data_IF_417627710155
#
_entry.id   IF_417627710155
#
_cell.length_a   1.000
_cell.length_b   1.000
_cell.length_c   1.000
_cell.angle_alpha   90.00
_cell.angle_beta   90.00
_cell.angle_gamma   90.00
#
_symmetry.space_group_name_H-M   'P 1'
#
loop_
_entity.id
_entity.type
_entity.pdbx_description
1 polymer ?
#
# COMPACT_ATOMS: atom_id res chain seq x y z
N UNK A 1 27.71 -24.41 1.77
CA UNK A 1 27.07 -23.00 0.98
C UNK A 1 26.20 -22.36 2.20
N UNK A 2 26.12 -21.49 1.81
CA UNK A 2 25.28 -20.59 2.82
C UNK A 2 24.21 -20.30 2.00
N UNK A 3 23.05 -20.55 2.40
CA UNK A 3 21.68 -20.10 1.82
C UNK A 3 21.38 -18.39 1.45
N UNK A 4 21.07 -18.06 0.41
CA UNK A 4 20.94 -16.56 0.31
C UNK A 4 19.82 -15.93 1.39
N UNK A 5 19.94 -15.13 2.00
CA UNK A 5 18.75 -14.48 2.58
C UNK A 5 18.08 -14.03 1.94
N UNK A 6 17.10 -14.12 1.71
CA UNK A 6 15.87 -13.36 1.04
C UNK A 6 15.17 -12.18 1.59
N UNK A 7 15.51 -11.52 1.02
CA UNK A 7 15.53 -9.62 0.88
C UNK A 7 13.80 -8.87 1.10
N UNK A 8 13.41 -8.46 2.17
CA UNK A 8 12.06 -8.34 1.55
C UNK A 8 12.00 -6.65 2.64
N UNK A 9 11.48 -5.87 0.85
CA UNK A 9 11.29 -4.10 1.88
C UNK A 9 9.77 -4.51 2.08
N UNK A 10 9.76 -3.72 3.86
CA UNK A 10 8.04 -3.28 3.97
C UNK A 10 8.08 -1.88 3.97
N UNK A 11 7.37 -1.33 3.17
CA UNK A 11 6.75 -0.02 2.90
C UNK A 11 5.58 0.43 3.67
N UNK A 12 5.73 0.96 4.58
CA UNK A 12 4.04 1.53 5.12
C UNK A 12 4.16 3.08 5.04
N UNK A 13 3.18 3.20 4.27
CA UNK A 13 2.51 5.19 3.94
C UNK A 13 1.60 5.19 4.59
N UNK A 14 1.58 6.53 4.41
CA UNK A 14 0.56 7.26 4.84
C UNK A 14 1.16 8.22 6.28
N UNK A 15 -0.03 9.43 6.79
CA UNK A 15 0.22 9.85 7.84
C UNK A 15 0.10 9.17 9.13
N UNK A 16 0.96 9.92 9.91
CA UNK A 16 1.60 9.05 11.44
C UNK A 16 -0.21 10.24 12.49
N UNK A 17 -1.03 8.52 12.54
CA UNK A 17 -2.59 9.26 13.04
C UNK A 17 -2.68 8.25 13.45
N UNK A 18 -3.91 7.88 15.03
CA UNK A 18 -3.73 9.60 14.88
C UNK A 18 -2.55 10.26 16.02
N UNK A 19 -2.09 9.18 16.80
CA UNK A 19 -0.74 9.39 17.70
C UNK A 19 0.78 8.61 16.77
N UNK A 20 1.89 8.94 17.54
CA UNK A 20 2.67 8.38 17.20
C UNK A 20 2.94 7.16 18.20
N UNK A 21 2.07 7.01 19.40
CA UNK A 21 2.54 5.63 19.56
C UNK A 21 1.71 5.06 19.44
N UNK A 22 0.20 5.27 18.59
CA UNK A 22 -0.86 3.79 18.25
C UNK A 22 0.05 3.70 16.96
N UNK A 23 0.13 4.39 15.97
CA UNK A 23 1.19 4.27 15.12
C UNK A 23 2.69 3.22 15.13
N UNK A 24 2.91 3.39 15.90
CA UNK A 24 4.37 2.82 16.67
C UNK A 24 3.76 0.87 17.27
N UNK A 25 2.91 1.44 18.08
CA UNK A 25 2.05 0.17 18.68
C UNK A 25 1.06 -0.98 16.64
N UNK A 26 0.70 -0.15 16.20
CA UNK A 26 0.27 -1.28 14.61
C UNK A 26 1.52 -1.43 14.10
N UNK A 27 2.52 -0.66 13.50
CA UNK A 27 3.54 -1.13 12.78
C UNK A 27 4.48 -2.06 13.42
N UNK A 28 4.74 -2.65 14.84
CA UNK A 28 5.64 -3.21 15.68
C UNK A 28 4.44 -4.73 15.33
N UNK A 29 3.47 -4.69 16.08
CA UNK A 29 2.13 -5.50 15.53
C UNK A 29 2.21 -6.29 14.41
N UNK A 30 2.15 -5.46 13.11
CA UNK A 30 2.45 -5.62 11.84
C UNK A 30 3.62 -6.50 11.37
N UNK A 31 4.78 -5.87 12.08
CA UNK A 31 6.40 -6.70 11.64
C UNK A 31 6.68 -7.77 12.64
N UNK A 32 5.71 -8.18 13.71
CA UNK A 32 5.95 -8.98 14.79
C UNK A 32 5.57 -10.20 13.80
N UNK A 33 4.83 -10.10 13.19
CA UNK A 33 4.20 -11.11 12.32
C UNK A 33 5.16 -11.40 10.93
N UNK A 34 6.16 -10.84 10.52
CA UNK A 34 6.66 -11.25 9.54
C UNK A 34 8.54 -11.75 10.62
N UNK A 35 8.59 -12.06 11.87
CA UNK A 35 9.93 -12.56 12.93
C UNK A 35 9.78 -13.98 12.53
N UNK A 36 8.35 -14.46 11.95
CA UNK A 36 8.75 -16.57 11.62
C UNK A 36 8.96 -16.56 10.13
N UNK A 37 9.45 -15.71 9.11
CA UNK A 37 9.81 -16.01 8.07
C UNK A 37 11.51 -16.28 8.24
N UNK A 38 11.54 -17.17 7.72
CA UNK A 38 13.23 -18.22 8.19
C UNK A 38 13.67 -17.48 7.23
N UNK A 39 15.06 -17.36 7.63
CA UNK A 39 16.08 -16.89 6.17
C UNK A 39 16.12 -15.27 5.80
N UNK A 40 14.90 -14.62 6.01
CA UNK A 40 14.59 -13.34 5.65
C UNK A 40 15.43 -12.21 6.29
N UNK A 41 15.51 -11.01 4.89
CA UNK A 41 16.84 -9.69 5.48
C UNK A 41 14.96 -8.75 5.92
N UNK A 42 15.10 -7.89 6.18
CA UNK A 42 13.76 -6.63 6.52
C UNK A 42 14.10 -5.71 6.65
N UNK A 43 14.07 -4.91 5.93
CA UNK A 43 13.88 -3.28 5.62
C UNK A 43 12.90 -2.56 5.48
N UNK A 44 12.51 -1.96 6.64
CA UNK A 44 11.67 -1.01 6.49
C UNK A 44 11.69 0.16 6.24
N UNK A 45 10.63 0.69 5.54
CA UNK A 45 10.31 2.39 4.71
C UNK A 45 8.92 3.28 5.69
N UNK A 46 9.16 4.39 5.62
CA UNK A 46 8.12 5.05 6.17
C UNK A 46 8.18 6.18 4.93
N UNK A 47 6.84 5.94 4.25
CA UNK A 47 6.28 6.77 3.03
C UNK A 47 5.43 8.07 3.83
N UNK A 48 6.06 9.66 4.00
CA UNK A 48 4.99 10.39 4.49
C UNK A 48 5.21 11.36 4.12
N UNK A 49 3.98 12.85 4.44
CA UNK A 49 4.34 14.05 3.85
C UNK A 49 5.19 14.40 4.18
N UNK A 50 5.86 15.84 3.98
CA UNK A 50 6.32 17.22 4.58
C UNK A 50 5.25 17.73 5.23
N UNK A 51 5.89 18.65 5.75
CA UNK A 51 5.16 19.71 6.31
C UNK A 51 4.57 19.77 8.05
N UNK A 52 3.49 20.02 8.15
CA UNK A 52 2.86 19.96 10.10
C UNK A 52 3.05 18.34 10.14
N UNK A 53 3.00 16.99 9.52
CA UNK A 53 3.06 15.70 9.49
C UNK A 53 4.34 15.23 9.82
N UNK A 54 5.87 16.06 9.67
CA UNK A 54 7.16 16.03 9.88
C UNK A 54 7.41 15.68 11.07
N UNK A 55 7.48 16.62 12.01
CA UNK A 55 7.04 16.18 13.15
C UNK A 55 7.16 14.92 14.14
N UNK A 56 5.91 13.98 13.76
CA UNK A 56 5.26 13.29 13.54
C UNK A 56 6.23 11.89 12.98
N UNK A 57 6.89 12.45 12.23
CA UNK A 57 7.20 11.30 11.59
C UNK A 57 9.04 11.15 12.10
N UNK A 58 9.33 12.46 12.50
CA UNK A 58 10.84 12.50 13.21
C UNK A 58 11.02 11.70 14.49
N UNK A 59 9.73 11.75 14.75
CA UNK A 59 9.18 11.54 16.74
C UNK A 59 9.08 9.37 16.37
N UNK A 60 8.40 9.42 15.18
CA UNK A 60 8.55 7.64 15.47
C UNK A 60 9.77 7.54 14.34
N UNK A 61 11.12 8.47 13.84
CA UNK A 61 12.35 7.39 13.43
C UNK A 61 13.31 7.91 14.66
N UNK A 62 12.98 8.46 15.82
CA UNK A 62 13.58 8.41 17.14
C UNK A 62 13.11 7.31 17.82
N UNK A 63 12.40 6.24 17.31
CA UNK A 63 12.03 4.83 18.23
C UNK A 63 12.72 3.89 17.49
N UNK A 64 13.35 4.22 16.51
CA UNK A 64 14.41 2.87 15.41
C UNK A 64 13.67 1.99 15.02
N UNK A 65 11.78 2.22 14.65
CA UNK A 65 11.19 1.35 14.16
C UNK A 65 11.30 1.42 12.40
N UNK A 66 11.37 2.11 11.74
CA UNK A 66 12.18 2.42 10.62
C UNK A 66 13.56 2.43 10.34
N UNK A 67 14.06 1.96 9.33
CA UNK A 67 15.28 1.90 8.73
C UNK A 67 15.34 2.93 8.17
N UNK A 68 14.35 3.53 7.51
CA UNK A 68 14.05 4.33 6.48
C UNK A 68 13.19 5.72 6.40
N UNK A 69 13.17 6.45 5.92
CA UNK A 69 12.11 7.50 5.77
C UNK A 69 12.13 8.59 4.49
N UNK A 70 11.01 8.32 3.76
CA UNK A 70 10.43 8.94 2.56
C UNK A 70 10.36 10.24 2.31
N UNK A 71 10.48 11.22 2.99
CA UNK A 71 9.67 12.59 2.93
C UNK A 71 9.44 13.19 1.77
N UNK A 72 8.08 13.49 1.38
CA UNK A 72 7.24 13.47 0.18
C UNK A 72 7.00 14.88 -0.06
N UNK A 73 6.91 15.78 -0.99
CA UNK A 73 5.80 17.15 -1.14
C UNK A 73 4.56 16.56 -1.82
N UNK A 74 3.53 17.45 -0.92
CA UNK A 74 2.23 16.79 -1.71
C UNK A 74 2.00 16.94 -3.04
N UNK A 75 1.33 16.59 -4.25
CA UNK A 75 0.88 17.55 -5.45
C UNK A 75 0.04 18.61 -4.85
N UNK A 76 1.06 19.89 -5.69
CA UNK A 76 -0.39 21.03 -6.11
C UNK A 76 -1.55 20.60 -6.35
N UNK A 77 -2.66 21.76 -5.64
CA UNK A 77 -4.20 21.63 -6.39
C UNK A 77 -3.91 21.72 -7.76
N UNK A 78 -2.92 22.38 -8.46
CA UNK A 78 -2.66 23.46 -9.63
C UNK A 78 -1.79 21.89 -10.90
N UNK A 79 -1.63 21.09 -9.72
CA UNK A 79 -0.72 19.37 -10.57
C UNK A 79 -1.97 18.54 -10.66
N UNK A 80 -2.78 18.69 -9.79
CA UNK A 80 -3.45 17.55 -9.74
C UNK A 80 -5.18 18.15 -10.72
N UNK A 81 -5.64 19.46 -11.27
CA UNK A 81 -6.14 20.38 -11.93
C UNK A 81 -5.70 20.27 -13.44
N UNK A 82 -4.43 19.96 -13.65
CA UNK A 82 -3.88 19.68 -15.03
C UNK A 82 -4.07 18.35 -15.29
N UNK A 83 -3.80 17.33 -14.33
CA UNK A 83 -4.03 16.18 -14.60
C UNK A 83 -5.00 15.29 -14.52
N UNK A 84 -6.20 15.79 -13.99
CA UNK A 84 -7.99 15.35 -13.90
C UNK A 84 -8.38 16.97 -14.25
N UNK A 85 -9.64 16.43 -14.90
CA UNK A 85 -10.75 17.42 -15.24
C UNK A 85 -12.08 16.99 -14.09
N UNK A 86 -11.99 15.88 -13.32
CA UNK A 86 -13.06 15.62 -12.24
C UNK A 86 -12.53 16.47 -11.03
N UNK A 87 -13.18 16.08 -10.09
CA UNK A 87 -13.26 16.40 -8.74
C UNK A 87 -13.62 15.86 -8.09
N UNK A 88 -14.28 14.91 -8.22
CA UNK A 88 -15.26 13.85 -7.56
C UNK A 88 -15.38 12.61 -8.46
N UNK A 89 -15.18 11.28 -8.39
CA UNK A 89 -15.13 10.03 -8.60
C UNK A 89 -16.77 9.73 -8.73
N UNK A 90 -17.08 8.65 -9.56
CA UNK A 90 -18.65 8.29 -9.54
C UNK A 90 -19.40 8.32 -8.40
N UNK A 91 -18.58 7.57 -7.25
CA UNK A 91 -19.13 7.13 -5.88
C UNK A 91 -19.41 8.23 -4.61
N UNK A 92 -18.87 9.87 -5.55
CA UNK A 92 -18.97 10.40 -4.79
C UNK A 92 -17.79 10.61 -4.31
N UNK A 93 -16.83 10.03 -4.16
CA UNK A 93 -15.47 9.85 -3.58
C UNK A 93 -14.93 11.46 -3.94
N UNK A 94 -14.41 12.35 -3.06
CA UNK A 94 -12.90 13.38 -3.17
C UNK A 94 -11.85 12.99 -4.05
N UNK A 95 -11.69 13.44 -5.67
CA UNK A 95 -10.48 12.91 -5.93
C UNK A 95 -9.01 13.31 -5.18
N UNK A 96 -9.22 14.00 -4.44
CA UNK A 96 -7.61 14.75 -3.64
C UNK A 96 -6.66 13.20 -3.12
N UNK A 97 -7.39 12.88 -2.28
CA UNK A 97 -6.90 11.33 -1.46
C UNK A 97 -6.61 10.07 -2.01
N UNK A 98 -7.39 9.81 -3.27
CA UNK A 98 -7.36 8.98 -4.19
C UNK A 98 -5.84 9.52 -4.44
N UNK A 99 -5.64 10.56 -5.84
CA UNK A 99 -4.78 11.25 -6.56
C UNK A 99 -3.00 11.54 -5.41
N UNK A 100 -3.27 11.58 -4.32
CA UNK A 100 -2.58 11.56 -3.19
C UNK A 100 -1.86 10.48 -2.87
N UNK A 101 -2.97 9.35 -2.67
CA UNK A 101 -2.07 8.20 -1.92
C UNK A 101 -1.89 7.32 -3.62
N UNK A 102 -2.18 7.32 -4.54
CA UNK A 102 -1.21 6.49 -5.54
C UNK A 102 0.00 7.54 -5.77
N UNK A 103 0.06 8.42 -6.26
CA UNK A 103 1.28 9.48 -6.12
C UNK A 103 2.05 9.13 -4.81
N UNK A 104 1.79 9.20 -3.85
CA UNK A 104 2.63 8.74 -2.25
C UNK A 104 3.45 7.01 -2.87
N UNK A 105 2.52 6.97 -2.96
CA UNK A 105 2.91 4.89 -3.05
C UNK A 105 3.65 4.90 -4.71
N UNK A 106 3.56 5.39 -5.37
CA UNK A 106 4.38 5.21 -6.58
C UNK A 106 6.29 5.83 -6.33
N UNK A 107 5.80 6.80 -5.82
CA UNK A 107 7.14 7.83 -5.34
C UNK A 107 7.52 7.24 -4.12
N UNK A 108 7.34 6.65 -3.43
CA UNK A 108 7.90 5.62 -2.51
C UNK A 108 8.47 4.72 -3.09
N UNK A 109 7.69 3.99 -3.50
CA UNK A 109 8.15 2.76 -4.28
C UNK A 109 9.52 2.83 -5.61
N UNK A 110 9.12 4.03 -6.08
CA UNK A 110 10.31 4.28 -6.78
C UNK A 110 12.47 4.37 -5.81
N UNK A 111 11.74 4.96 -5.12
CA UNK A 111 12.55 4.87 -3.88
C UNK A 111 12.91 3.57 -3.35
N UNK A 112 12.06 2.84 -3.00
CA UNK A 112 12.35 1.48 -2.43
C UNK A 112 13.10 0.77 -3.35
N UNK A 113 12.42 0.19 -4.88
CA UNK A 113 12.96 0.09 -5.65
C UNK A 113 14.29 -0.06 -6.23
N UNK A 114 14.45 1.14 -6.16
CA UNK A 114 16.12 1.70 -6.66
C UNK A 114 17.17 1.27 -5.53
N UNK A 115 16.78 1.34 -3.96
CA UNK A 115 17.37 1.59 -3.13
C UNK A 115 18.31 0.35 -2.46
N UNK A 116 17.80 -0.86 -3.12
CA UNK A 116 18.52 -2.28 -3.09
C UNK A 116 17.89 -3.30 -3.60
N UNK A 117 18.36 -3.81 -4.12
CA UNK A 117 17.77 -5.39 -4.71
C UNK A 117 17.30 -6.29 -4.18
N UNK A 118 15.85 -5.79 -3.56
CA UNK A 118 14.64 -6.54 -2.93
C UNK A 118 14.35 -8.02 -3.86
N UNK A 119 13.90 -9.03 -3.09
CA UNK A 119 13.51 -10.24 -3.35
C UNK A 119 11.84 -9.98 -3.61
N UNK A 120 11.55 -8.79 -2.19
CA UNK A 120 10.09 -9.39 -2.02
C UNK A 120 9.64 -7.58 -1.48
N UNK A 121 8.77 -7.04 -2.18
CA UNK A 121 8.15 -5.63 -1.10
C UNK A 121 6.86 -5.76 -0.60
N UNK A 122 6.68 -5.99 0.50
CA UNK A 122 5.03 -5.75 0.62
C UNK A 122 4.69 -3.88 1.44
N UNK A 123 3.82 -3.54 0.73
CA UNK A 123 3.05 -2.67 0.49
C UNK A 123 1.63 -2.18 2.00
N UNK A 124 1.50 -1.44 3.12
CA UNK A 124 1.07 -1.76 3.58
C UNK A 124 0.42 0.46 4.14
N UNK A 125 -0.33 0.65 5.41
CA UNK A 125 -0.58 1.51 5.60
C UNK A 125 0.09 2.00 7.37
N UNK A 126 0.29 2.91 7.56
CA UNK A 126 0.57 3.02 9.01
C UNK A 126 -0.77 3.13 10.01
N UNK A 127 -2.08 3.26 9.10
CA UNK A 127 -3.19 3.59 10.15
C UNK A 127 -4.02 1.84 9.59
N UNK A 128 -3.63 0.77 9.14
CA UNK A 128 -4.31 -0.64 8.75
C UNK A 128 -4.21 -1.39 9.88
N UNK A 129 -4.73 -1.83 10.77
CA UNK A 129 -4.79 -3.04 11.48
C UNK A 129 -5.05 -4.43 10.72
N UNK A 130 -4.11 -5.03 10.74
CA UNK A 130 -3.73 -6.20 9.38
C UNK A 130 -3.72 -7.37 10.41
N UNK A 131 -4.12 -8.38 10.17
CA UNK A 131 -3.55 -9.97 10.78
C UNK A 131 -3.59 -10.87 9.68
N UNK A 132 -2.06 -10.97 9.50
CA UNK A 132 -2.09 -12.30 8.14
C UNK A 132 -1.84 -13.54 8.48
N UNK A 133 -2.50 -13.86 9.57
CA UNK A 133 -2.39 -15.30 10.00
C UNK A 133 -1.23 -16.18 10.02
N UNK A 134 -1.48 -17.44 10.52
CA UNK A 134 -0.65 -18.61 10.11
C UNK A 134 0.23 -18.93 8.90
N UNK A 135 -0.83 -17.79 7.65
CA UNK A 135 -0.33 -18.47 6.54
C UNK A 135 0.44 -17.45 5.44
N UNK A 136 1.17 -16.70 6.81
CA UNK A 136 2.23 -15.80 5.66
C UNK A 136 3.20 -16.13 4.88
N UNK A 137 3.66 -17.37 4.42
CA UNK A 137 4.47 -18.17 3.94
C UNK A 137 3.27 -18.38 2.50
N UNK A 138 1.93 -17.87 2.37
CA UNK A 138 1.18 -18.10 1.43
C UNK A 138 0.73 -16.73 0.51
N UNK A 139 1.59 -15.83 1.26
CA UNK A 139 1.37 -14.01 0.81
C UNK A 139 2.80 -13.92 -0.10
N UNK A 140 3.62 -14.78 -0.29
CA UNK A 140 4.85 -14.85 -0.95
C UNK A 140 5.01 -15.69 -2.35
N UNK A 141 3.86 -15.15 -3.28
CA UNK A 141 3.42 -16.28 -4.30
C UNK A 141 4.63 -15.50 -5.47
N UNK A 142 5.23 -15.94 -5.65
CA UNK A 142 6.54 -15.66 -7.20
C UNK A 142 5.76 -15.50 -8.34
N UNK A 143 4.10 -15.41 -8.63
CA UNK A 143 3.98 -15.63 -9.64
C UNK A 143 2.37 -15.05 -9.79
N UNK A 144 2.31 -14.32 -8.25
CA UNK A 144 1.10 -13.49 -8.23
C UNK A 144 1.46 -12.02 -7.23
N UNK A 145 0.45 -11.42 -7.35
CA UNK A 145 0.47 -9.62 -6.62
C UNK A 145 -0.39 -10.25 -5.71
N UNK A 146 -0.45 -10.17 -4.22
CA UNK A 146 -1.33 -11.30 -2.74
C UNK A 146 -1.62 -10.12 -2.63
N UNK A 147 -2.81 -9.80 -2.41
CA UNK A 147 -4.17 -8.65 -1.79
C UNK A 147 -5.01 -9.30 -1.03
N UNK A 148 -6.03 -8.54 -0.14
CA UNK A 148 -7.01 -9.08 0.03
C UNK A 148 -7.88 -8.48 -0.89
N UNK A 149 -9.19 -9.32 -1.20
CA UNK A 149 -10.02 -9.09 -1.77
C UNK A 149 -11.14 -7.55 -0.76
N UNK A 150 -11.38 -6.88 -1.06
CA UNK A 150 -12.46 -5.75 -0.85
C UNK A 150 -13.55 -6.14 -1.58
N UNK A 151 -14.60 -6.73 -0.91
CA UNK A 151 -16.09 -6.48 -1.22
C UNK A 151 -16.38 -5.30 -2.12
N UNK A 152 -16.86 -5.47 -3.07
CA UNK A 152 -17.97 -3.96 -4.06
C UNK A 152 -19.14 -4.06 -3.43
N UNK A 153 -19.12 -3.00 -2.34
CA UNK A 153 -20.42 -2.72 -1.77
C UNK A 153 -20.97 -3.87 -0.48
N UNK A 154 -20.57 -3.51 0.42
CA UNK A 154 -21.19 -4.27 1.54
C UNK A 154 -22.27 -5.76 1.60
N UNK A 155 -21.37 -6.81 1.88
CA UNK A 155 -22.03 -7.43 2.91
C UNK A 155 -20.76 -8.29 3.42
N UNK A 156 -20.62 -7.93 4.60
CA UNK A 156 -19.68 -9.08 5.87
C UNK A 156 -20.05 -10.23 5.84
N UNK A 157 -21.07 -11.14 5.08
CA UNK A 157 -21.25 -12.08 5.24
C UNK A 157 -22.04 -12.67 3.80
N UNK A 158 -21.42 -12.22 2.72
CA UNK A 158 -22.21 -12.66 1.26
C UNK A 158 -21.18 -13.97 1.04
N UNK A 159 -21.30 -15.23 0.90
CA UNK A 159 -20.70 -16.25 0.73
C UNK A 159 -20.70 -16.68 -0.44
N UNK A 160 -21.20 -15.76 -1.49
CA UNK A 160 -21.38 -16.00 -3.32
C UNK A 160 -20.89 -14.88 -3.14
N UNK A 161 -19.88 -13.90 -3.37
CA UNK A 161 -19.51 -12.91 -4.39
C UNK A 161 -18.76 -13.75 -5.48
N UNK A 162 -19.00 -13.39 -6.56
CA UNK A 162 -18.57 -13.72 -7.99
C UNK A 162 -17.01 -13.21 -8.02
N UNK A 163 -16.22 -13.87 -8.40
CA UNK A 163 -14.28 -13.01 -8.75
C UNK A 163 -14.39 -12.05 -9.16
N UNK A 164 -15.19 -11.55 -10.47
CA UNK A 164 -15.27 -10.85 -10.55
C UNK A 164 -16.08 -9.04 -9.97
N UNK A 165 -16.51 -9.31 -9.14
CA UNK A 165 -17.44 -8.50 -8.15
C UNK A 165 -16.34 -8.11 -7.00
N UNK A 166 -15.11 -8.93 -7.02
CA UNK A 166 -14.15 -8.87 -5.89
C UNK A 166 -13.09 -7.72 -6.52
N UNK A 167 -12.73 -6.32 -5.76
CA UNK A 167 -12.16 -5.43 -5.86
C UNK A 167 -10.32 -5.76 -5.60
N UNK A 168 -9.19 -5.17 -5.61
CA UNK A 168 -8.08 -5.47 -5.37
C UNK A 168 -7.99 -4.52 -4.30
N UNK A 169 -7.90 -4.72 -3.19
CA UNK A 169 -7.49 -3.80 -1.77
C UNK A 169 -5.83 -2.78 -2.19
N UNK A 170 -6.18 -1.62 -2.49
CA UNK A 170 -5.58 -0.74 -2.59
C UNK A 170 -4.54 -0.25 -1.58
N UNK A 171 -5.20 -0.99 -0.10
CA UNK A 171 -4.15 -0.83 1.32
C UNK A 171 -2.84 -1.60 1.36
N UNK A 172 -3.26 -3.05 1.14
CA UNK A 172 -2.31 -3.44 1.49
C UNK A 172 -1.65 -4.44 0.33
N UNK A 173 -0.47 -4.93 0.01
CA UNK A 173 -0.17 -6.16 -1.20
C UNK A 173 0.99 -6.65 -0.88
N UNK A 174 1.36 -8.06 -1.07
CA UNK A 174 2.72 -8.05 -0.96
C UNK A 174 3.44 -8.99 -2.42
N UNK A 175 4.14 -8.43 -3.16
CA UNK A 175 4.52 -9.33 -4.35
C UNK A 175 5.87 -9.26 -4.77
N UNK A 176 6.55 -9.97 -5.28
CA UNK A 176 7.62 -10.22 -6.26
C UNK A 176 8.17 -8.44 -6.45
N UNK A 177 9.15 -7.69 -6.20
CA UNK A 177 9.61 -6.44 -5.94
C UNK A 177 9.49 -5.94 -7.48
N UNK A 178 9.97 -6.88 -8.69
CA UNK A 178 9.88 -6.04 -10.16
C UNK A 178 8.04 -5.88 -10.02
N UNK A 179 7.34 -6.92 -10.06
CA UNK A 179 5.95 -7.07 -9.74
C UNK A 179 5.63 -5.93 -9.41
N UNK A 180 5.41 -5.42 -7.90
CA UNK A 180 5.06 -4.51 -7.37
C UNK A 180 5.36 -3.29 -7.66
N UNK A 181 6.59 -2.83 -8.56
CA UNK A 181 6.81 -1.68 -8.60
C UNK A 181 5.83 -1.71 -9.91
N UNK A 182 5.68 -2.24 -10.57
CA UNK A 182 4.98 -2.85 -12.54
C UNK A 182 3.47 -2.13 -11.85
N UNK A 183 3.16 -2.83 -10.71
CA UNK A 183 1.84 -2.62 -10.27
C UNK A 183 1.28 -1.16 -10.08
N UNK A 184 2.22 -0.84 -9.49
CA UNK A 184 1.65 0.72 -9.03
C UNK A 184 2.47 2.07 -10.14
N UNK A 185 3.00 1.21 -10.95
CA UNK A 185 3.57 2.50 -11.92
C UNK A 185 3.05 3.10 -12.73
N UNK A 186 2.05 4.37 -12.62
CA UNK A 186 1.09 4.68 -13.42
C UNK A 186 1.58 5.67 -14.84
N UNK A 187 2.99 5.73 -14.55
CA UNK A 187 3.82 6.27 -15.48
C UNK A 187 4.24 7.93 -15.16
N UNK A 188 3.37 8.53 -15.60
CA UNK A 188 3.22 10.29 -15.29
C UNK A 188 2.22 10.67 -14.20
N UNK A 189 2.40 11.90 -13.74
CA UNK A 189 1.00 12.30 -12.86
C UNK A 189 -0.11 12.85 -14.13
N UNK A 190 -0.31 13.01 -15.16
CA UNK A 190 -0.91 13.26 -15.97
C UNK A 190 -1.65 11.80 -16.47
N UNK A 191 -1.08 10.58 -16.91
CA UNK A 191 -1.19 9.35 -16.85
C UNK A 191 -2.22 9.09 -15.66
N UNK A 192 -1.63 9.24 -13.99
CA UNK A 192 -2.51 9.06 -13.05
C UNK A 192 -3.65 9.61 -12.83
N UNK A 193 -4.38 10.70 -13.64
CA UNK A 193 -5.42 11.94 -13.53
C UNK A 193 -5.97 10.71 -14.53
N UNK A 194 -5.56 10.61 -15.87
CA UNK A 194 -6.56 9.98 -16.83
C UNK A 194 -6.78 8.41 -16.05
N UNK A 195 -6.39 8.08 -15.22
CA UNK A 195 -6.71 6.70 -14.86
C UNK A 195 -7.58 6.94 -13.67
N UNK A 196 -7.76 7.65 -12.81
CA UNK A 196 -8.89 8.27 -11.93
C UNK A 196 -10.36 8.77 -12.47
N UNK A 197 -10.05 9.41 -13.64
CA UNK A 197 -10.85 9.79 -14.68
C UNK A 197 -12.15 8.52 -15.09
N UNK A 198 -11.34 7.52 -15.56
CA UNK A 198 -11.64 6.12 -16.03
C UNK A 198 -11.86 5.14 -15.09
N UNK A 199 -11.97 5.83 -13.73
CA UNK A 199 -12.11 4.74 -12.69
C UNK A 199 -13.57 5.05 -11.79
N UNK A 200 -14.64 4.29 -11.35
CA UNK A 200 -15.67 4.51 -10.60
C UNK A 200 -15.28 4.79 -8.67
N UNK A 201 -14.21 4.02 -8.61
CA UNK A 201 -14.14 3.60 -7.11
C UNK A 201 -11.71 4.11 -7.29
N UNK A 202 -11.71 3.70 -6.08
CA UNK A 202 -10.44 4.02 -5.74
C UNK A 202 -9.38 3.00 -6.60
N UNK A 203 -9.78 1.76 -6.01
CA UNK A 203 -9.35 0.09 -6.28
C UNK A 203 -9.78 -0.44 -7.81
N UNK A 204 -10.54 0.15 -8.45
CA UNK A 204 -10.44 0.52 -10.02
C UNK A 204 -9.28 0.98 -10.25
N UNK A 205 -8.36 2.11 -10.24
CA UNK A 205 -7.10 2.60 -10.58
C UNK A 205 -6.64 1.46 -10.46
N UNK A 206 -6.22 0.67 -8.98
CA UNK A 206 -4.81 -0.06 -9.26
C UNK A 206 -5.06 -1.28 -10.41
N UNK A 207 -6.79 -1.89 -10.24
CA UNK A 207 -7.02 -3.12 -11.01
C UNK A 207 -6.89 -3.17 -12.59
N UNK A 208 -6.86 -1.78 -13.15
CA UNK A 208 -7.16 -1.34 -14.11
C UNK A 208 -5.34 -1.66 -14.94
N UNK A 209 -4.74 -0.84 -13.79
CA UNK A 209 -3.23 -1.01 -14.12
C UNK A 209 -2.73 -2.38 -13.41
N UNK A 210 -3.15 -3.30 -13.44
CA UNK A 210 -2.58 -5.30 -13.08
C UNK A 210 -3.30 -5.64 -14.28
N UNK A 211 -4.25 -4.93 -14.59
CA UNK A 211 -5.18 -5.72 -16.09
C UNK A 211 -4.70 -5.56 -17.44
N UNK A 212 -4.07 -4.59 -17.41
CA UNK A 212 -3.23 -3.50 -18.47
C UNK A 212 -1.71 -4.44 -18.74
N UNK A 213 -1.55 -4.61 -17.70
CA UNK A 213 0.08 -5.37 -17.36
C UNK A 213 -0.21 -7.03 -17.08
N UNK A 214 -1.35 -7.64 -17.30
CA UNK A 214 -1.34 -8.97 -17.05
C UNK A 214 -0.70 -9.41 -15.73
N UNK A 215 -1.01 -8.92 -14.77
CA UNK A 215 -0.38 -8.80 -13.46
C UNK A 215 -1.50 -9.99 -12.53
N UNK A 216 -1.11 -11.18 -12.28
CA UNK A 216 -1.70 -11.98 -11.84
C UNK A 216 -1.76 -11.58 -10.53
N UNK A 217 -3.23 -11.45 -10.21
CA UNK A 217 -3.80 -11.03 -8.45
C UNK A 217 -4.45 -12.70 -7.64
N UNK A 218 -3.29 -12.24 -6.35
CA UNK A 218 -4.09 -13.89 -5.27
C UNK A 218 -4.95 -13.43 -4.52
N UNK A 219 -6.05 -13.59 -3.75
CA UNK A 219 -6.17 -13.42 -2.12
C UNK A 219 -6.05 -14.36 -1.15
N UNK A 220 -4.68 -14.55 -0.48
CA UNK A 220 -4.52 -15.33 0.38
C UNK A 220 -5.87 -15.45 1.31
N UNK A 221 -6.05 -16.95 1.80
CA UNK A 221 -7.41 -16.95 2.65
C UNK A 221 -6.58 -16.42 4.46
N UNK A 222 -7.59 -15.85 4.79
CA UNK A 222 -7.88 -16.11 6.21
C UNK A 222 -7.02 -14.24 6.37
N UNK A 223 -7.50 -13.31 5.84
CA UNK A 223 -6.70 -11.91 6.27
C UNK A 223 -8.25 -11.16 7.17
N UNK A 224 -8.15 -10.71 8.25
CA UNK A 224 -8.90 -9.76 8.48
C UNK A 224 -8.04 -8.71 8.69
N UNK A 225 -8.73 -7.33 8.35
CA UNK A 225 -8.51 -6.12 7.88
C UNK A 225 -9.06 -5.16 8.08
N UNK A 226 -8.57 -4.16 8.53
CA UNK A 226 -9.63 -2.84 8.98
C UNK A 226 -9.11 -1.59 8.99
N UNK A 227 -9.33 -0.49 9.09
CA UNK A 227 -9.02 1.16 9.05
C UNK A 227 -9.09 1.37 10.98
N UNK A 228 -7.84 1.74 11.46
CA UNK A 228 -7.93 1.65 12.60
C UNK A 228 -9.36 3.00 13.07
N UNK A 229 -10.17 2.36 13.76
CA UNK A 229 -10.96 3.16 14.08
C UNK A 229 -11.08 4.41 14.91
N UNK A 230 -10.07 4.89 14.95
CA UNK A 230 -9.23 5.99 16.12
C UNK A 230 -8.82 6.82 15.45
N UNK A 231 -8.83 6.73 13.71
CA UNK A 231 -7.68 7.42 13.03
C UNK A 231 -8.15 8.86 12.53
N UNK A 232 -9.78 9.46 13.13
CA UNK A 232 -10.03 10.56 12.97
C UNK A 232 -10.65 11.41 13.94
N UNK A 233 -9.69 10.92 15.60
CA UNK A 233 -9.79 11.34 16.37
C UNK A 233 -8.71 12.52 16.99
#
# INVERSE_FOLDING_TARGET
MEQRKVKIAVLFRGPVRPTVASTMLRVKEFMDQFTGVQNAEVTTYLATWRGWKEQRASELLAQDLFDNVIMQTEPTDAQIERATKITRLPNGADIRPVFNMYYQSKTALDVVYLADNYDWIVHTRTDLVMQLGEHIPQWFDQAAYAAPHVPGIAAPHAPHIAPEDLWICDQFGVAPAAMMYAAWNYGSIRDLGQRIEAADKPEAVLQGMMTERNIPVKAPPYVTWQLDPQRNS
#
